data_IF_222383467647
#
_entry.id   IF_222383467647
#
_cell.length_a   1.000
_cell.length_b   1.000
_cell.length_c   1.000
_cell.angle_alpha   90.00
_cell.angle_beta   90.00
_cell.angle_gamma   90.00
#
_symmetry.space_group_name_H-M   'P 1'
#
loop_
_entity.id
_entity.type
_entity.pdbx_description
1 polymer ?
#
# COMPACT_ATOMS: atom_id res chain seq x y z
N UNK A 1 -1.96 -0.49 5.70
CA UNK A 1 -2.95 0.73 7.35
C UNK A 1 -3.93 1.01 7.46
N UNK A 2 -4.49 1.44 8.34
CA UNK A 2 -6.15 2.38 8.64
C UNK A 2 -7.37 1.87 8.21
N UNK A 3 -7.45 0.40 8.21
CA UNK A 3 -8.07 -0.72 8.43
C UNK A 3 -9.02 -0.40 9.98
N UNK A 4 -9.96 -0.45 10.03
CA UNK A 4 -10.78 -0.98 11.34
C UNK A 4 -11.96 -2.37 11.35
N UNK A 5 -11.55 -2.68 12.64
CA UNK A 5 -12.24 -4.14 12.85
C UNK A 5 -13.55 -3.92 14.26
N UNK A 6 -13.99 -4.36 14.38
CA UNK A 6 -15.45 -4.69 15.26
C UNK A 6 -15.67 -5.95 15.55
N UNK A 7 -15.63 -6.55 16.97
CA UNK A 7 -16.60 -7.57 17.34
C UNK A 7 -15.16 -8.67 17.34
N UNK A 8 -16.56 -9.91 16.63
CA UNK A 8 -15.59 -11.28 16.36
C UNK A 8 -14.56 -11.25 14.94
N UNK A 9 -14.79 -10.51 14.05
CA UNK A 9 -13.33 -10.13 13.25
C UNK A 9 -12.29 -9.62 13.70
N UNK A 10 -12.54 -8.67 14.78
CA UNK A 10 -11.33 -7.40 15.15
C UNK A 10 -10.56 -8.68 15.96
N UNK A 11 -11.31 -9.68 16.86
CA UNK A 11 -10.58 -11.24 17.53
C UNK A 11 -9.62 -11.73 16.45
N UNK A 12 -10.73 -11.75 15.32
CA UNK A 12 -9.49 -13.20 14.39
C UNK A 12 -8.69 -12.59 13.75
N UNK A 13 -8.77 -11.19 12.99
CA UNK A 13 -7.39 -10.27 12.95
C UNK A 13 -6.35 -10.38 13.62
N UNK A 14 -6.57 -10.25 15.38
CA UNK A 14 -5.63 -9.84 15.80
C UNK A 14 -5.17 -10.96 16.07
N UNK A 15 -5.52 -12.30 16.15
CA UNK A 15 -5.25 -13.55 16.22
C UNK A 15 -4.12 -13.84 15.19
N UNK A 16 -4.57 -14.06 13.83
CA UNK A 16 -4.31 -14.16 12.72
C UNK A 16 -2.91 -13.51 12.77
N UNK A 17 -2.82 -11.99 12.83
CA UNK A 17 -1.62 -11.35 13.08
C UNK A 17 -0.47 -11.83 14.05
N UNK A 18 -1.04 -12.20 15.15
CA UNK A 18 -0.24 -13.07 16.48
C UNK A 18 0.51 -14.07 16.02
N UNK A 19 -0.36 -14.83 14.95
CA UNK A 19 0.19 -16.18 14.99
C UNK A 19 0.97 -16.21 13.69
N UNK A 20 0.83 -15.16 12.49
CA UNK A 20 1.82 -14.66 11.60
C UNK A 20 3.33 -14.12 12.56
N UNK A 21 3.15 -12.98 13.83
CA UNK A 21 4.37 -12.60 13.51
C UNK A 21 4.89 -13.68 14.95
N UNK A 22 4.00 -15.02 15.68
CA UNK A 22 5.26 -16.16 15.97
C UNK A 22 5.68 -17.01 15.13
N UNK A 23 4.94 -17.15 14.54
CA UNK A 23 5.31 -18.00 13.44
C UNK A 23 6.82 -18.06 12.73
N UNK A 24 6.97 -16.76 12.28
CA UNK A 24 7.98 -16.03 11.49
C UNK A 24 9.05 -15.77 12.32
N UNK A 25 8.83 -15.16 13.88
CA UNK A 25 9.62 -15.62 14.57
C UNK A 25 10.24 -16.98 15.03
N UNK A 26 9.86 -17.70 14.76
CA UNK A 26 10.47 -18.99 15.44
C UNK A 26 10.36 -19.69 13.80
N UNK A 27 10.06 -19.76 12.81
CA UNK A 27 10.23 -19.72 11.86
C UNK A 27 10.13 -18.74 10.80
N UNK A 28 10.55 -19.06 9.61
CA UNK A 28 12.31 -19.58 9.50
C UNK A 28 13.04 -18.59 10.28
N UNK A 29 13.16 -17.27 10.51
CA UNK A 29 14.07 -16.28 11.37
C UNK A 29 14.77 -17.01 11.95
N UNK A 30 14.45 -17.68 13.11
CA UNK A 30 15.79 -18.29 14.15
C UNK A 30 16.46 -19.46 13.27
N UNK A 31 16.41 -20.04 12.41
CA UNK A 31 17.10 -20.67 12.12
C UNK A 31 17.88 -20.01 10.75
N UNK A 32 17.76 -18.74 10.01
CA UNK A 32 18.01 -17.76 9.13
C UNK A 32 19.57 -17.45 9.91
N UNK A 33 20.72 -18.30 9.87
CA UNK A 33 21.94 -17.85 10.68
C UNK A 33 22.86 -17.70 9.61
N UNK A 34 24.20 -16.77 10.04
CA UNK A 34 25.62 -16.71 9.00
C UNK A 34 25.80 -18.06 9.02
N UNK A 35 26.58 -18.54 7.69
CA UNK A 35 27.24 -19.87 7.39
C UNK A 35 28.38 -20.05 8.64
N UNK A 36 28.07 -21.08 9.17
CA UNK A 36 29.37 -21.38 10.44
C UNK A 36 28.78 -20.91 11.58
N UNK A 37 28.09 -19.87 11.82
CA UNK A 37 27.35 -19.63 13.26
C UNK A 37 26.37 -19.30 13.52
N UNK A 38 25.88 -19.07 14.82
CA UNK A 38 24.42 -19.04 15.02
C UNK A 38 23.90 -17.64 15.05
N UNK A 39 24.69 -16.69 14.53
CA UNK A 39 24.18 -15.24 14.66
C UNK A 39 23.01 -15.46 13.86
N UNK A 40 21.56 -14.65 13.80
CA UNK A 40 20.53 -14.53 13.18
C UNK A 40 21.06 -13.26 12.03
N UNK A 41 20.31 -13.79 10.52
CA UNK A 41 20.25 -12.93 9.49
C UNK A 41 19.57 -11.80 9.91
N UNK A 42 18.22 -12.21 10.03
CA UNK A 42 17.40 -11.51 10.85
C UNK A 42 17.02 -11.24 12.05
N UNK A 43 17.53 -10.43 12.67
CA UNK A 43 17.39 -10.28 14.01
C UNK A 43 16.16 -9.54 14.51
N UNK A 44 15.37 -10.18 15.80
CA UNK A 44 14.34 -10.17 16.34
C UNK A 44 14.18 -8.99 17.33
N UNK A 45 13.49 -8.59 17.75
CA UNK A 45 12.90 -7.87 18.85
C UNK A 45 11.57 -7.88 19.01
N UNK A 46 11.50 -9.28 19.91
CA UNK A 46 10.25 -9.82 20.06
C UNK A 46 8.92 -8.20 21.09
N UNK A 47 7.90 -7.60 20.77
CA UNK A 47 7.12 -6.88 20.93
C UNK A 47 6.62 -7.58 22.64
N UNK A 48 5.29 -6.62 22.99
CA UNK A 48 4.06 -6.87 23.83
C UNK A 48 3.22 -6.91 23.26
N UNK A 49 2.62 -7.63 22.03
CA UNK A 49 1.27 -7.17 21.37
C UNK A 49 0.31 -6.61 23.01
N UNK A 50 -0.50 -6.06 22.67
CA UNK A 50 -1.62 -5.48 23.67
C UNK A 50 -2.90 -7.06 23.63
N UNK A 51 -3.15 -7.10 24.78
CA UNK A 51 -4.34 -8.34 24.26
C UNK A 51 -5.99 -7.96 23.72
N UNK A 52 -6.20 -8.80 22.91
CA UNK A 52 -7.61 -9.06 21.81
C UNK A 52 -8.44 -7.79 22.48
N UNK A 53 -8.64 -7.37 21.66
CA UNK A 53 -9.61 -6.23 21.64
C UNK A 53 -10.67 -6.12 20.98
N UNK A 54 -12.10 -5.84 20.93
CA UNK A 54 -13.20 -5.95 20.34
C UNK A 54 -13.35 -4.34 18.95
N UNK A 55 -12.13 -3.46 19.74
CA UNK A 55 -12.00 -2.46 18.04
C UNK A 55 -10.81 -2.83 18.34
N UNK A 56 -10.48 -2.86 17.37
CA UNK A 56 -9.21 -3.01 16.18
C UNK A 56 -8.72 -2.37 15.00
N UNK A 57 -7.43 -0.98 15.38
CA UNK A 57 -7.14 -0.34 14.27
C UNK A 57 -5.67 -0.59 13.71
N UNK A 58 -5.54 -1.39 12.44
CA UNK A 58 -4.45 -1.51 12.50
C UNK A 58 -3.25 -0.52 11.78
N UNK A 59 -2.56 -0.06 12.63
CA UNK A 59 -2.01 1.36 12.00
C UNK A 59 -0.57 0.71 12.93
N UNK A 60 0.46 1.68 12.74
CA UNK A 60 1.69 1.22 13.33
C UNK A 60 2.36 0.93 14.52
N UNK A 61 1.93 1.95 15.58
CA UNK A 61 1.49 1.59 17.03
C UNK A 61 1.10 -0.22 17.67
N UNK A 62 -0.05 -0.85 17.10
CA UNK A 62 -0.59 -1.60 17.00
C UNK A 62 0.34 -2.90 16.50
N UNK A 63 0.99 -2.68 15.10
CA UNK A 63 1.58 -3.64 14.19
C UNK A 63 3.31 -3.82 14.68
N UNK A 64 3.65 -2.48 15.44
CA UNK A 64 4.87 -2.23 15.82
C UNK A 64 4.81 -3.01 17.44
N UNK A 65 3.85 -3.66 18.37
CA UNK A 65 3.28 -4.17 19.66
C UNK A 65 3.55 -5.48 19.35
N UNK A 66 3.43 -5.87 18.15
CA UNK A 66 4.20 -7.48 18.21
C UNK A 66 5.20 -7.57 18.04
N UNK A 67 6.08 -6.29 17.50
CA UNK A 67 7.96 -6.66 17.57
C UNK A 67 8.11 -6.62 16.30
N UNK A 68 9.49 -6.22 16.21
CA UNK A 68 10.62 -5.76 14.88
C UNK A 68 11.54 -6.75 14.59
N UNK A 69 10.99 -6.86 13.14
CA UNK A 69 12.86 -7.98 12.59
C UNK A 69 13.46 -6.89 11.69
N UNK A 70 14.81 -6.75 11.69
CA UNK A 70 15.65 -6.43 11.12
C UNK A 70 16.29 -6.41 9.84
N UNK A 71 16.03 -6.09 8.60
CA UNK A 71 16.92 -6.55 7.31
C UNK A 71 17.89 -6.17 7.32
N UNK A 72 19.25 -6.61 6.87
CA UNK A 72 20.23 -5.94 6.51
C UNK A 72 19.81 -5.10 5.51
N UNK A 73 20.86 -3.83 5.18
CA UNK A 73 20.64 -3.10 4.46
C UNK A 73 21.37 -3.65 2.75
N UNK A 74 22.51 -4.56 3.43
CA UNK A 74 22.65 -5.09 1.78
C UNK A 74 21.55 -6.48 0.78
N UNK A 75 20.92 -7.19 1.72
CA UNK A 75 20.03 -7.86 1.45
C UNK A 75 18.57 -6.98 1.17
N UNK A 76 18.44 -5.63 1.73
CA UNK A 76 17.42 -5.11 0.66
C UNK A 76 17.75 -4.49 -0.12
N UNK A 77 18.79 -3.96 0.08
CA UNK A 77 18.98 -3.44 -1.07
C UNK A 77 19.46 -4.43 -2.70
N UNK A 78 19.42 -6.03 -2.50
CA UNK A 78 19.26 -7.21 -3.20
C UNK A 78 18.02 -7.05 -3.69
N UNK A 79 17.34 -7.40 -2.65
CA UNK A 79 15.82 -7.67 -3.15
C UNK A 79 15.06 -6.56 -3.47
N UNK A 80 15.62 -4.95 -3.12
CA UNK A 80 14.63 -4.01 -4.62
C UNK A 80 15.60 -4.58 -5.82
N UNK A 81 16.95 -4.85 -6.05
CA UNK A 81 17.48 -4.60 -7.47
C UNK A 81 16.84 -5.86 -8.12
N UNK A 82 16.27 -6.81 -7.15
CA UNK A 82 15.90 -8.03 -7.89
C UNK A 82 14.34 -8.70 -7.85
N UNK A 83 13.70 -6.66 -7.97
CA UNK A 83 12.40 -7.31 -7.22
C UNK A 83 11.59 -8.15 -8.42
N UNK A 84 11.45 -8.21 -9.46
CA UNK A 84 10.79 -8.99 -10.52
C UNK A 84 10.98 -10.42 -10.50
N UNK A 85 12.29 -11.06 -9.89
CA UNK A 85 12.11 -12.74 -9.82
C UNK A 85 11.95 -13.07 -8.29
N UNK A 86 11.55 -11.63 -7.48
CA UNK A 86 11.26 -12.27 -6.09
C UNK A 86 9.82 -13.23 -6.16
N UNK A 87 9.06 -12.51 -6.73
CA UNK A 87 7.69 -13.31 -6.46
C UNK A 87 7.48 -15.10 -7.23
N UNK A 88 8.37 -14.82 -8.71
CA UNK A 88 8.35 -15.88 -9.28
C UNK A 88 9.47 -17.30 -8.76
N UNK A 89 10.34 -16.79 -8.25
CA UNK A 89 11.06 -17.65 -7.04
C UNK A 89 10.02 -17.50 -5.88
N UNK A 90 9.26 -17.43 -5.30
CA UNK A 90 9.16 -17.75 -4.36
C UNK A 90 7.11 -18.29 -4.64
N UNK A 91 7.10 -18.52 -5.58
CA UNK A 91 5.97 -18.84 -5.92
C UNK A 91 6.47 -20.99 -6.63
N UNK A 92 7.55 -20.67 -7.15
CA UNK A 92 8.36 -21.37 -7.48
C UNK A 92 8.27 -22.42 -6.31
N UNK A 93 9.20 -21.90 -5.19
CA UNK A 93 9.82 -22.80 -4.12
C UNK A 93 8.33 -22.92 -3.58
N UNK A 94 6.98 -22.62 -3.49
CA UNK A 94 6.32 -22.92 -2.64
C UNK A 94 5.75 -23.94 -3.19
N UNK A 95 5.33 -24.20 -4.43
CA UNK A 95 4.97 -25.36 -5.58
C UNK A 95 5.09 -26.52 -5.30
N UNK A 96 6.67 -26.21 -5.15
CA UNK A 96 8.10 -27.62 -4.64
C UNK A 96 7.95 -27.88 -3.30
N UNK A 97 7.42 -27.02 -2.31
CA UNK A 97 7.51 -27.36 -0.83
C UNK A 97 6.34 -28.11 -1.11
N UNK A 98 5.01 -27.56 -1.34
CA UNK A 98 3.74 -27.99 -1.44
C UNK A 98 3.69 -29.59 -1.92
N UNK A 99 4.01 -29.78 -2.79
CA UNK A 99 3.97 -30.95 -3.85
C UNK A 99 4.89 -32.11 -2.88
N UNK A 100 6.00 -31.79 -2.15
CA UNK A 100 6.77 -32.29 -1.65
C UNK A 100 6.07 -32.87 0.34
N UNK A 101 5.39 -31.95 0.71
CA UNK A 101 4.05 -32.53 1.64
C UNK A 101 2.73 -33.26 0.90
N UNK A 102 2.45 -33.07 0.06
CA UNK A 102 1.60 -33.72 -0.42
C UNK A 102 2.41 -35.23 -0.85
N UNK A 103 2.38 -35.57 -1.57
CA UNK A 103 3.67 -36.62 -1.80
C UNK A 103 3.94 -37.59 -0.16
N UNK A 104 4.97 -36.64 0.72
CA UNK A 104 4.95 -37.63 2.03
C UNK A 104 3.28 -37.87 2.69
N UNK A 105 1.98 -37.41 2.00
CA UNK A 105 1.03 -37.46 2.78
C UNK A 105 0.04 -38.50 1.85
N UNK A 106 1.24 -38.95 0.59
CA UNK A 106 0.28 -39.59 -0.35
C UNK A 106 -0.77 -39.32 -1.29
N UNK A 107 -0.44 -37.89 -1.27
CA UNK A 107 -1.20 -37.18 -1.99
C UNK A 107 -0.86 -36.49 -3.00
N UNK A 108 -1.18 -36.31 -4.27
CA UNK A 108 -0.69 -36.02 -5.46
C UNK A 108 -1.36 -34.59 -5.47
N UNK A 109 -0.89 -33.64 -6.04
CA UNK A 109 -1.35 -32.05 -6.31
C UNK A 109 -0.51 -31.70 -7.62
N UNK A 110 -1.34 -31.00 -8.61
CA UNK A 110 -0.90 -30.67 -9.83
C UNK A 110 -0.20 -28.82 -9.78
N UNK A 111 0.72 -29.38 -10.16
CA UNK A 111 0.95 -27.73 -9.92
C UNK A 111 0.89 -26.52 -10.30
N UNK A 112 -0.53 -26.49 -11.06
CA UNK A 112 -1.20 -25.61 -11.63
C UNK A 112 -2.27 -24.67 -10.37
N UNK A 113 -2.72 -26.38 -9.83
CA UNK A 113 -3.81 -25.98 -8.49
C UNK A 113 -2.76 -25.13 -7.62
N UNK A 114 -1.49 -25.55 -6.99
CA UNK A 114 -0.71 -24.83 -6.48
C UNK A 114 -0.58 -23.27 -6.90
N UNK A 115 -0.03 -23.02 -7.96
CA UNK A 115 0.52 -22.04 -8.63
C UNK A 115 -0.93 -21.03 -8.89
N UNK A 116 -2.00 -21.40 -8.76
CA UNK A 116 -3.64 -20.90 -9.09
C UNK A 116 -3.69 -20.25 -7.41
N UNK A 117 -3.51 -21.18 -6.51
CA UNK A 117 -3.53 -20.89 -5.12
C UNK A 117 -3.02 -19.63 -4.45
N UNK A 118 -1.71 -19.59 -5.04
CA UNK A 118 -0.27 -18.78 -4.98
C UNK A 118 -0.53 -17.46 -5.67
N UNK A 119 -1.24 -17.68 -6.50
CA UNK A 119 -1.75 -16.02 -7.03
C UNK A 119 -2.30 -15.21 -6.22
N UNK A 120 -1.30 -13.70 -5.98
CA UNK A 120 -1.94 -12.48 -5.32
C UNK A 120 -3.31 -12.27 -5.99
N UNK A 121 -3.92 -12.06 -4.51
CA UNK A 121 -5.03 -11.33 -4.80
C UNK A 121 -4.84 -10.02 -4.94
N UNK A 122 -5.23 -9.64 -6.51
CA UNK A 122 -4.92 -8.61 -6.82
C UNK A 122 -5.49 -7.49 -6.05
N UNK A 123 -4.53 -6.70 -5.78
CA UNK A 123 -5.25 -5.29 -5.17
C UNK A 123 -6.49 -4.78 -5.55
N UNK A 124 -7.62 -4.64 -5.28
CA UNK A 124 -8.62 -4.69 -5.92
C UNK A 124 -8.71 -3.00 -6.18
N UNK A 125 -8.97 -2.58 -7.19
CA UNK A 125 -8.60 -0.77 -7.99
C UNK A 125 -10.32 -0.75 -7.90
N UNK A 126 -10.19 -0.55 -6.09
CA UNK A 126 -11.94 0.15 -5.15
C UNK A 126 -11.62 2.02 -4.98
N UNK A 127 -12.35 2.56 -5.87
CA UNK A 127 -12.36 4.03 -6.15
C UNK A 127 -13.97 4.48 -5.78
N UNK A 128 -14.91 3.56 -5.16
CA UNK A 128 -15.96 3.70 -4.61
C UNK A 128 -16.40 5.00 -3.75
N UNK A 129 -15.75 4.88 -2.63
CA UNK A 129 -15.33 5.57 -1.54
C UNK A 129 -15.20 6.58 -1.94
N UNK A 130 -13.62 7.28 -2.58
CA UNK A 130 -13.77 8.56 -3.00
C UNK A 130 -14.50 9.17 -4.25
N UNK A 131 -15.00 8.22 -4.49
CA UNK A 131 -16.75 8.62 -6.02
C UNK A 131 -17.47 9.34 -5.00
N UNK A 132 -18.12 8.72 -4.08
CA UNK A 132 -19.32 8.72 -3.48
C UNK A 132 -18.93 10.21 -2.21
N UNK A 133 -17.77 10.62 -1.72
CA UNK A 133 -17.20 11.52 -1.02
C UNK A 133 -17.12 12.48 -1.97
N UNK A 134 -16.58 12.30 -3.15
CA UNK A 134 -16.77 13.90 -4.12
C UNK A 134 -18.23 14.15 -4.64
N UNK A 135 -19.00 13.34 -5.04
CA UNK A 135 -20.63 13.34 -5.18
C UNK A 135 -21.33 14.22 -4.09
N UNK A 136 -21.27 13.86 -2.65
CA UNK A 136 -21.32 14.57 -1.17
C UNK A 136 -20.85 16.00 -1.36
N UNK A 137 -19.21 16.07 -1.66
CA UNK A 137 -19.11 17.53 -1.53
C UNK A 137 -19.78 18.11 -2.86
N UNK A 138 -19.68 17.94 -3.75
CA UNK A 138 -20.23 18.54 -4.68
C UNK A 138 -21.81 19.06 -4.16
N UNK A 139 -22.35 18.56 -3.43
CA UNK A 139 -23.45 19.13 -3.08
C UNK A 139 -23.85 20.66 -2.84
N UNK A 140 -22.18 20.64 -1.86
CA UNK A 140 -21.90 22.02 -1.05
C UNK A 140 -21.08 22.78 -1.55
N UNK A 141 -20.04 22.74 -2.44
CA UNK A 141 -19.47 23.57 -2.96
C UNK A 141 -18.80 22.79 -4.33
N UNK A 142 -18.68 23.49 -5.22
CA UNK A 142 -18.06 23.00 -6.42
C UNK A 142 -17.00 22.21 -6.41
N UNK A 143 -16.76 21.06 -7.42
CA UNK A 143 -15.28 20.25 -7.01
C UNK A 143 -14.78 20.39 -8.96
N UNK A 144 -13.44 20.54 -8.35
CA UNK A 144 -12.71 21.20 -9.98
C UNK A 144 -11.47 19.61 -9.88
N UNK A 145 -11.30 19.47 -11.36
CA UNK A 145 -10.65 18.48 -11.58
C UNK A 145 -9.13 19.02 -11.16
N UNK A 146 -8.80 18.26 -10.44
CA UNK A 146 -6.99 18.59 -9.74
C UNK A 146 -6.11 19.02 -10.97
N UNK A 147 -6.40 18.24 -12.11
CA UNK A 147 -5.20 18.08 -13.03
C UNK A 147 -5.18 19.85 -13.99
N UNK A 148 -6.69 19.82 -14.75
CA UNK A 148 -6.92 21.05 -15.87
C UNK A 148 -7.71 22.22 -15.06
N UNK A 149 -8.30 21.61 -13.63
CA UNK A 149 -8.66 23.33 -12.86
C UNK A 149 -10.42 23.25 -13.59
N UNK A 150 -10.83 22.37 -14.52
CA UNK A 150 -12.15 22.45 -14.96
C UNK A 150 -12.88 22.03 -14.03
N UNK A 151 -14.42 23.20 -13.77
CA UNK A 151 -15.03 22.32 -13.02
C UNK A 151 -15.90 20.87 -13.18
N UNK A 152 -16.43 20.29 -12.30
CA UNK A 152 -16.64 18.69 -12.17
C UNK A 152 -17.89 18.51 -11.92
N UNK A 153 -18.74 17.73 -12.66
CA UNK A 153 -19.84 17.41 -12.42
C UNK A 153 -20.15 15.66 -12.64
N UNK A 154 -21.39 15.36 -11.94
CA UNK A 154 -21.33 13.68 -11.74
C UNK A 154 -21.07 13.02 -13.09
N UNK A 155 -21.63 13.59 -14.18
CA UNK A 155 -21.75 13.23 -15.14
C UNK A 155 -20.29 12.91 -16.01
N UNK A 156 -19.34 13.52 -15.53
CA UNK A 156 -18.15 13.91 -16.22
C UNK A 156 -16.77 13.80 -15.86
N UNK A 157 -16.90 13.67 -15.07
CA UNK A 157 -15.91 12.94 -13.65
C UNK A 157 -15.51 11.90 -13.34
N UNK A 158 -14.34 11.06 -13.44
CA UNK A 158 -14.24 9.83 -12.76
C UNK A 158 -13.00 10.40 -11.58
N UNK A 159 -12.50 8.83 -11.12
CA UNK A 159 -11.41 9.44 -9.69
C UNK A 159 -10.08 8.80 -10.13
N UNK A 160 -9.39 9.42 -10.54
CA UNK A 160 -7.47 8.93 -11.03
C UNK A 160 -6.83 8.55 -9.88
N UNK A 161 -6.10 7.65 -10.44
CA UNK A 161 -4.92 7.57 -9.33
C UNK A 161 -3.74 8.35 -9.74
N UNK A 162 -3.60 9.03 -8.83
CA UNK A 162 -2.43 9.73 -9.68
C UNK A 162 -0.82 9.65 -9.77
N UNK A 163 -1.17 8.70 -8.83
CA UNK A 163 0.52 7.64 -9.51
C UNK A 163 -0.59 6.15 -10.24
N UNK A 164 -0.34 6.01 -11.24
CA UNK A 164 -0.75 5.44 -11.93
C UNK A 164 -0.97 3.80 -11.50
N UNK A 165 -1.89 2.86 -11.74
CA UNK A 165 -2.20 1.60 -10.75
C UNK A 165 -1.49 0.80 -11.63
N UNK A 166 -0.94 0.45 -13.16
CA UNK A 166 -0.17 -0.20 -13.84
C UNK A 166 0.91 0.37 -13.03
N UNK A 167 2.13 1.32 -12.40
CA UNK A 167 2.83 1.37 -12.36
C UNK A 167 2.94 1.43 -10.32
N UNK A 168 2.04 1.88 -9.91
CA UNK A 168 1.83 2.23 -8.12
C UNK A 168 0.14 1.06 -8.12
N UNK A 169 0.14 0.46 -7.59
CA UNK A 169 -1.15 -0.11 -7.26
C UNK A 169 -1.68 0.01 -6.03
N UNK A 170 -2.14 1.44 -5.85
CA UNK A 170 -2.37 1.74 -4.54
C UNK A 170 -3.44 2.51 -4.27
N UNK A 171 -4.67 2.26 -3.50
CA UNK A 171 -5.85 2.59 -3.43
C UNK A 171 -6.14 3.72 -2.35
N UNK A 172 -4.58 4.14 -1.76
CA UNK A 172 -5.28 5.17 -0.73
C UNK A 172 -5.65 6.23 -1.12
N UNK A 173 -6.14 6.76 0.01
CA UNK A 173 -6.75 7.55 -0.13
C UNK A 173 -5.70 9.22 -0.62
N UNK A 174 -4.63 9.42 -0.53
CA UNK A 174 -3.54 10.33 -1.18
C UNK A 174 -3.71 10.29 -2.65
N UNK A 175 -3.74 9.20 -2.91
CA UNK A 175 -3.59 8.60 -4.69
C UNK A 175 -4.89 8.73 -5.38
N UNK A 176 -5.80 8.73 -4.68
CA UNK A 176 -6.98 8.77 -5.04
C UNK A 176 -7.62 10.46 -5.68
N UNK A 177 -7.36 10.94 -7.03
CA UNK A 177 -8.18 12.42 -6.96
C UNK A 177 -8.94 12.30 -7.88
N UNK A 178 -9.74 13.77 -7.88
CA UNK A 178 -10.79 13.65 -9.02
C UNK A 178 -10.50 14.77 -10.40
N UNK A 179 -10.94 13.72 -11.19
CA UNK A 179 -10.18 14.11 -12.64
C UNK A 179 -11.99 14.20 -13.64
N UNK A 180 -11.64 15.26 -14.75
CA UNK A 180 -12.41 15.32 -15.80
C UNK A 180 -12.20 13.82 -16.28
N UNK A 181 -13.05 13.22 -16.91
CA UNK A 181 -12.70 11.95 -17.68
C UNK A 181 -11.87 12.09 -19.15
N UNK A 182 -12.05 12.81 -19.66
CA UNK A 182 -10.73 13.02 -20.77
C UNK A 182 -9.58 13.34 -20.30
N UNK A 183 -9.55 13.79 -19.18
CA UNK A 183 -8.09 14.28 -18.63
C UNK A 183 -7.21 12.74 -18.24
N UNK A 184 -8.04 12.49 -17.78
CA UNK A 184 -7.81 11.11 -16.70
C UNK A 184 -7.49 9.84 -17.82
N UNK A 185 -7.87 10.17 -19.32
CA UNK A 185 -8.27 9.27 -20.63
C UNK A 185 -6.69 9.26 -21.02
N UNK A 186 -6.27 10.60 -20.97
CA UNK A 186 -5.06 11.16 -21.75
C UNK A 186 -4.02 10.53 -20.64
N UNK A 187 -3.95 11.01 -19.52
CA UNK A 187 -3.39 10.38 -18.71
C UNK A 187 -2.62 8.49 -18.63
N UNK A 188 -3.88 8.08 -18.84
CA UNK A 188 -3.65 6.34 -18.75
C UNK A 188 -3.00 5.82 -17.88
N UNK A 189 -1.91 5.36 -18.07
CA UNK A 189 -0.94 4.48 -17.04
C UNK A 189 0.20 5.38 -16.88
N UNK A 190 0.45 6.31 -17.63
CA UNK A 190 1.38 7.32 -17.63
C UNK A 190 1.50 8.36 -16.17
N UNK A 191 2.71 8.40 -15.77
CA UNK A 191 3.00 9.32 -14.40
C UNK A 191 2.94 10.82 -15.06
N UNK A 192 2.19 11.58 -13.85
CA UNK A 192 2.09 13.04 -14.10
C UNK A 192 3.74 13.65 -14.15
N UNK A 193 3.90 14.70 -15.16
CA UNK A 193 5.33 15.03 -15.04
C UNK A 193 5.26 15.79 -13.43
N UNK A 194 6.62 15.99 -12.95
CA UNK A 194 7.51 16.67 -12.14
C UNK A 194 6.56 18.13 -12.44
N UNK A 195 6.59 18.81 -12.92
CA UNK A 195 5.86 19.87 -13.72
C UNK A 195 4.53 19.82 -13.63
N UNK A 196 3.86 18.75 -13.63
CA UNK A 196 2.12 19.09 -13.81
C UNK A 196 1.32 18.61 -12.28
N UNK A 197 2.89 17.73 -11.44
CA UNK A 197 2.81 17.79 -9.95
C UNK A 197 2.39 18.79 -9.32
N UNK A 198 3.51 19.76 -9.86
CA UNK A 198 3.79 21.46 -9.08
C UNK A 198 2.47 22.25 -9.22
N UNK A 199 2.65 22.57 -10.86
CA UNK A 199 0.89 23.13 -11.03
C UNK A 199 0.09 22.84 -10.88
N UNK A 200 -0.27 21.78 -9.85
CA UNK A 200 -1.17 21.05 -9.26
C UNK A 200 -1.54 21.00 -8.04
N UNK A 201 -0.60 21.39 -7.03
CA UNK A 201 -0.29 20.88 -5.95
C UNK A 201 -1.32 21.63 -5.12
N UNK A 202 -1.59 23.17 -5.32
CA UNK A 202 -3.07 23.96 -4.72
C UNK A 202 -4.02 23.02 -4.64
N UNK A 203 -4.20 22.91 -5.63
CA UNK A 203 -5.49 21.74 -6.28
C UNK A 203 -5.69 20.71 -5.31
N UNK A 204 -4.48 19.51 -5.38
CA UNK A 204 -4.43 18.56 -4.43
C UNK A 204 -4.03 18.58 -3.10
N UNK A 205 -3.98 19.73 -2.83
CA UNK A 205 -3.97 20.07 -0.91
C UNK A 205 -5.18 20.47 -0.91
N UNK A 206 -6.19 21.52 -1.44
CA UNK A 206 -7.21 21.64 -1.39
C UNK A 206 -7.98 20.19 -1.26
N UNK A 207 -8.34 19.68 -2.45
CA UNK A 207 -8.79 18.39 -2.60
C UNK A 207 -8.71 17.62 -1.06
N UNK A 208 -7.17 17.14 -0.66
CA UNK A 208 -7.36 16.25 0.32
C UNK A 208 -8.00 17.19 1.54
N UNK A 209 -7.52 18.69 1.63
CA UNK A 209 -8.58 18.93 3.33
C UNK A 209 -9.78 18.81 2.87
N UNK A 210 -10.35 19.28 2.07
CA UNK A 210 -11.86 19.04 2.02
C UNK A 210 -12.33 17.68 2.16
N UNK A 211 -11.47 17.11 1.24
CA UNK A 211 -12.20 15.53 1.35
C UNK A 211 -11.97 14.48 2.58
N UNK A 212 -10.86 14.66 3.53
CA UNK A 212 -10.59 14.16 4.78
C UNK A 212 -10.51 14.62 5.95
N UNK A 213 -10.51 15.78 6.15
CA UNK A 213 -10.31 16.99 7.44
C UNK A 213 -11.63 16.90 8.00
N UNK A 214 -12.60 16.91 7.05
CA UNK A 214 -14.19 16.93 7.72
C UNK A 214 -14.64 15.62 8.77
N UNK A 215 -14.08 14.95 8.91
CA UNK A 215 -14.51 13.50 9.56
C UNK A 215 -12.80 12.78 9.98
N UNK A 216 -12.65 13.15 11.67
CA UNK A 216 -11.87 12.40 12.00
C UNK A 216 -11.44 10.96 11.61
N UNK A 217 -12.19 10.26 11.67
CA UNK A 217 -11.90 9.10 11.48
C UNK A 217 -11.20 8.52 9.59
N UNK A 218 -11.97 9.40 8.68
CA UNK A 218 -11.34 9.35 7.40
C UNK A 218 -10.28 10.05 7.89
N UNK A 219 -9.60 11.57 8.35
CA UNK A 219 -8.38 12.23 8.13
C UNK A 219 -7.54 11.27 8.84
N UNK A 220 -7.84 10.37 10.11
CA UNK A 220 -6.79 8.86 10.09
C UNK A 220 -6.74 8.07 9.54
N UNK A 221 -7.07 7.81 8.55
CA UNK A 221 -7.21 6.67 7.62
C UNK A 221 -6.19 7.26 6.60
N UNK A 222 -6.56 8.58 6.10
CA UNK A 222 -5.50 9.51 5.21
C UNK A 222 -4.31 9.37 5.51
N UNK A 223 -3.84 9.70 6.83
CA UNK A 223 -2.82 9.94 7.62
C UNK A 223 -2.06 8.66 7.64
N UNK A 224 -2.76 7.89 7.87
CA UNK A 224 -2.51 6.16 8.52
C UNK A 224 -1.60 5.23 6.65
N UNK A 225 -2.91 6.16 5.74
CA UNK A 225 -1.69 5.49 4.71
C UNK A 225 -1.22 5.94 3.86
N UNK A 226 -0.64 7.64 4.07
CA UNK A 226 0.14 8.41 3.13
C UNK A 226 1.78 7.65 4.22
N UNK A 227 1.50 7.62 5.77
CA UNK A 227 2.44 7.15 6.35
C UNK A 227 3.35 5.42 5.97
N UNK A 228 2.24 5.27 5.74
CA UNK A 228 2.63 3.93 5.23
C UNK A 228 3.12 3.48 3.94
N UNK A 229 3.01 4.41 2.81
CA UNK A 229 3.60 4.03 1.58
C UNK A 229 4.54 5.01 1.34
N UNK A 230 4.26 6.38 1.62
CA UNK A 230 5.21 7.26 1.28
C UNK A 230 6.36 7.76 1.89
N UNK A 231 7.59 8.15 1.38
CA UNK A 231 8.53 8.29 2.01
C UNK A 231 8.67 10.01 2.96
N UNK A 232 8.42 9.89 4.14
CA UNK A 232 7.58 10.97 5.02
C UNK A 232 8.74 10.58 5.94
N UNK A 233 9.18 11.91 6.76
CA UNK A 233 10.26 11.96 7.10
C UNK A 233 10.30 13.12 8.60
N UNK A 234 9.34 13.63 8.65
CA UNK A 234 8.71 14.26 9.26
C UNK A 234 7.99 14.06 10.69
N UNK A 235 8.21 14.37 11.99
CA UNK A 235 7.02 14.40 12.69
C UNK A 235 5.65 14.47 12.87
N UNK A 236 5.29 15.93 12.39
CA UNK A 236 4.54 16.56 12.09
C UNK A 236 4.03 16.12 10.48
N UNK A 237 3.44 15.65 10.62
CA UNK A 237 2.57 14.98 8.75
C UNK A 237 1.07 15.43 8.74
N UNK A 238 1.37 17.00 7.63
CA UNK A 238 0.52 17.72 7.02
C UNK A 238 0.16 17.37 5.90
N UNK A 239 -0.73 18.12 4.95
CA UNK A 239 -0.39 17.73 4.12
C UNK A 239 0.18 17.92 2.97
N UNK A 240 1.14 19.34 3.09
CA UNK A 240 2.56 19.44 2.35
C UNK A 240 3.32 18.42 2.55
N UNK A 241 3.56 17.86 3.31
CA UNK A 241 4.89 16.85 3.82
C UNK A 241 3.98 15.48 3.12
N UNK A 242 2.81 15.29 2.87
CA UNK A 242 2.85 14.03 2.72
C UNK A 242 2.03 14.96 0.64
N UNK A 243 2.37 15.95 -0.30
CA UNK A 243 2.74 15.79 -1.41
C UNK A 243 4.01 16.06 -1.16
N UNK A 244 5.21 16.19 -0.37
CA UNK A 244 6.60 16.01 -0.69
C UNK A 244 6.90 14.25 -0.85
N UNK A 245 6.41 13.76 0.07
CA UNK A 245 6.62 12.46 -0.02
C UNK A 245 6.03 11.88 -1.85
N UNK A 246 4.62 11.74 -1.68
CA UNK A 246 4.09 11.95 -3.03
C UNK A 246 5.43 11.92 -4.37
N UNK A 247 5.86 13.49 -4.39
CA UNK A 247 7.12 13.88 -5.13
C UNK A 247 8.34 13.03 -5.12
N UNK A 248 8.66 12.39 -3.95
CA UNK A 248 9.53 11.63 -3.96
C UNK A 248 9.48 10.12 -4.27
N UNK A 249 8.69 9.60 -4.44
CA UNK A 249 8.11 8.52 -4.31
C UNK A 249 7.93 8.28 -6.11
N UNK A 250 7.20 9.56 -6.61
CA UNK A 250 7.41 9.82 -8.17
C UNK A 250 8.56 9.80 -9.03
N UNK A 251 9.78 10.29 -8.27
CA UNK A 251 10.86 10.21 -8.41
C UNK A 251 11.18 9.43 -8.48
N UNK A 252 11.63 8.40 -7.67
CA UNK A 252 12.03 6.99 -7.32
C UNK A 252 11.29 6.06 -8.41
N UNK A 253 10.37 6.57 -8.69
CA UNK A 253 9.45 5.22 -9.75
C UNK A 253 9.96 5.33 -10.82
N UNK A 254 9.99 6.82 -11.35
CA UNK A 254 10.41 7.46 -12.74
C UNK A 254 11.86 7.02 -13.22
N UNK A 255 12.54 7.19 -11.83
CA UNK A 255 14.40 6.49 -12.33
C UNK A 255 14.69 5.01 -11.89
N UNK A 256 13.38 4.35 -11.72
CA UNK A 256 13.63 3.17 -11.12
C UNK A 256 13.04 1.99 -12.71
N UNK A 257 11.92 2.63 -13.05
CA UNK A 257 10.87 2.22 -14.04
C UNK A 257 11.16 2.62 -15.85
N UNK A 258 11.57 3.77 -15.83
CA UNK A 258 11.80 4.50 -16.68
C UNK A 258 10.38 4.58 -17.32
N UNK A 259 9.49 4.95 -16.88
CA UNK A 259 7.70 5.07 -17.25
C UNK A 259 7.46 6.22 -17.84
N UNK A 260 6.64 6.38 -18.81
CA UNK A 260 6.43 7.56 -19.64
C UNK A 260 6.22 8.66 -18.98
N UNK A 261 5.96 9.96 -19.14
CA UNK A 261 5.52 10.59 -18.42
C UNK A 261 4.12 11.53 -19.33
N UNK A 262 3.62 12.36 -18.73
CA UNK A 262 2.17 13.33 -18.54
C UNK A 262 1.99 14.71 -18.46
N UNK A 263 2.20 15.53 -19.07
CA UNK A 263 1.03 16.85 -18.62
C UNK A 263 0.07 17.36 -19.92
N UNK A 264 -0.55 18.35 -19.31
CA UNK A 264 -1.50 18.37 -19.83
C UNK A 264 -0.92 19.74 -21.21
#
# INVERSE_FOLDING_TARGET
MGSSFTGERAKAVHHAIREAAVTITRMPVHYMTYPGTDEPIFPVKKGRAKGTTYQLIIDEPYLSSFGKMRVPGNIWRTMVRFDAWIEPALVAEWIRLMQSYAKKQGREIEQAVIYNAMQWLDPSRDVSFVRDQTIQLMNSKPVFCVWSGTRLRETNFDVDHCLSWAVWPCADLWNLLPSHRKVNRQKRDKLPSAEMLDRSSDRILEWWNRAWTQNEIVEKRFLMEAKASLPLFSENIDHETIFDGLQKRRFAIRSDHQIAEWSL
#
